data_IF_828297040131
#
_entry.id   IF_828297040131
#
_cell.length_a   1.000
_cell.length_b   1.000
_cell.length_c   1.000
_cell.angle_alpha   90.00
_cell.angle_beta   90.00
_cell.angle_gamma   90.00
#
_symmetry.space_group_name_H-M   'P 1'
#
loop_
_entity.id
_entity.type
_entity.pdbx_description
1 polymer ?
#
# COMPACT_ATOMS: atom_id res chain seq x y z
N UNK A 1 -0.63 1.21 -24.35
CA UNK A 1 0.25 2.37 -24.49
C UNK A 1 1.17 1.78 -23.10
N UNK A 2 1.57 0.29 -22.86
CA UNK A 2 2.35 0.05 -21.95
C UNK A 2 3.78 0.78 -20.99
N UNK A 3 3.91 1.44 -21.44
CA UNK A 3 5.12 2.89 -20.56
C UNK A 3 3.97 3.49 -19.71
N UNK A 4 2.73 3.64 -19.70
CA UNK A 4 2.26 4.47 -18.71
C UNK A 4 2.29 3.66 -17.56
N UNK A 5 1.41 2.79 -17.85
CA UNK A 5 1.53 1.44 -16.86
C UNK A 5 2.84 0.86 -15.85
N UNK A 6 3.94 0.67 -16.94
CA UNK A 6 5.22 0.68 -16.08
C UNK A 6 5.81 1.68 -15.14
N UNK A 7 5.74 2.99 -15.84
CA UNK A 7 6.38 4.26 -14.81
C UNK A 7 5.18 4.06 -13.48
N UNK A 8 4.10 4.09 -14.06
CA UNK A 8 3.09 3.94 -12.83
C UNK A 8 3.38 2.84 -11.58
N UNK A 9 3.71 1.75 -12.34
CA UNK A 9 3.98 1.08 -11.35
C UNK A 9 5.66 0.91 -10.73
N UNK A 10 6.76 1.50 -11.17
CA UNK A 10 7.80 1.97 -10.67
C UNK A 10 7.81 2.57 -9.88
N UNK A 11 6.58 4.19 -9.64
CA UNK A 11 6.41 5.04 -8.57
C UNK A 11 5.19 4.32 -7.58
N UNK A 12 4.34 3.69 -7.83
CA UNK A 12 3.44 3.40 -6.99
C UNK A 12 3.82 2.37 -6.22
N UNK A 13 4.96 1.33 -6.63
CA UNK A 13 5.09 0.25 -5.78
C UNK A 13 6.18 0.15 -4.99
N UNK A 14 6.84 1.43 -4.47
CA UNK A 14 7.88 1.81 -3.46
C UNK A 14 6.90 2.72 -2.76
N UNK A 15 5.87 3.40 -3.07
CA UNK A 15 5.17 4.14 -2.43
C UNK A 15 4.41 3.74 -1.71
N UNK A 16 3.74 2.16 -2.11
CA UNK A 16 2.53 1.00 -1.75
C UNK A 16 3.36 0.45 -0.53
N UNK A 17 4.57 0.52 -0.90
CA UNK A 17 5.43 -0.93 -0.28
C UNK A 17 5.86 -0.01 1.13
N UNK A 18 6.32 1.64 0.94
CA UNK A 18 6.75 2.25 2.52
C UNK A 18 5.40 2.46 3.23
N UNK A 19 3.99 2.66 2.74
CA UNK A 19 2.95 2.76 3.34
C UNK A 19 2.74 1.53 4.31
N UNK A 20 2.99 0.42 3.46
CA UNK A 20 2.40 -0.94 4.23
C UNK A 20 3.62 -1.10 5.04
N UNK A 21 5.36 -0.93 5.10
CA UNK A 21 6.14 -0.89 6.33
C UNK A 21 5.85 -0.10 7.15
N UNK A 22 5.17 1.15 7.13
CA UNK A 22 5.02 2.25 8.05
C UNK A 22 3.69 1.25 8.85
N UNK A 23 2.51 1.29 7.97
CA UNK A 23 1.22 0.74 8.98
C UNK A 23 1.51 -0.89 9.63
N UNK A 24 2.44 -1.37 9.33
CA UNK A 24 2.90 -2.65 9.58
C UNK A 24 4.11 -2.22 11.29
N UNK A 25 4.75 -1.50 10.58
CA UNK A 25 5.56 -0.95 12.00
C UNK A 25 4.29 -0.28 13.21
N UNK A 26 3.50 0.49 12.67
CA UNK A 26 2.81 0.73 13.39
C UNK A 26 1.75 -0.03 14.25
N UNK A 27 1.40 -0.79 13.57
CA UNK A 27 0.93 -2.21 13.75
C UNK A 27 1.32 -2.83 15.43
N UNK A 28 2.51 -3.03 14.67
CA UNK A 28 3.63 -4.31 15.64
C UNK A 28 3.73 -3.45 16.92
N UNK A 29 4.06 -2.29 16.74
CA UNK A 29 4.22 -1.22 17.97
C UNK A 29 3.33 -1.32 18.82
N UNK A 30 2.00 -0.78 18.38
CA UNK A 30 0.61 -1.50 19.22
C UNK A 30 -0.07 -2.20 19.42
N UNK A 31 0.25 -3.67 19.07
CA UNK A 31 0.33 -4.77 19.17
C UNK A 31 1.27 -5.63 20.05
N UNK A 32 2.68 -4.69 20.74
CA UNK A 32 3.54 -5.28 21.77
C UNK A 32 2.95 -3.99 22.65
N UNK A 33 2.75 -3.24 22.44
CA UNK A 33 2.31 -2.27 23.47
C UNK A 33 1.27 -2.38 24.22
N UNK A 34 0.12 -3.69 23.82
CA UNK A 34 -1.06 -4.00 24.06
C UNK A 34 -2.35 -2.70 24.11
N UNK A 35 -1.99 -1.76 23.21
CA UNK A 35 -2.50 -0.18 22.66
C UNK A 35 -3.47 -0.70 21.61
N UNK A 36 -4.64 -0.41 21.32
CA UNK A 36 -5.51 0.30 20.35
C UNK A 36 -4.44 1.05 19.26
N UNK A 37 -4.69 0.13 18.16
CA UNK A 37 -3.80 0.54 16.80
C UNK A 37 -3.70 1.88 16.47
N UNK A 38 -3.04 2.76 16.36
CA UNK A 38 -3.06 4.35 15.92
C UNK A 38 -4.12 4.79 15.24
N UNK A 39 -5.04 6.02 15.12
CA UNK A 39 -5.84 5.62 13.88
C UNK A 39 -5.54 6.23 12.56
N UNK A 40 -4.20 6.95 12.70
CA UNK A 40 -3.58 6.99 11.35
C UNK A 40 -3.04 5.77 11.11
N UNK A 41 -2.78 4.80 11.44
CA UNK A 41 -2.41 3.10 10.88
C UNK A 41 -3.55 2.59 10.26
N UNK A 42 -4.91 2.79 10.67
CA UNK A 42 -6.43 2.63 9.68
C UNK A 42 -5.89 3.32 7.89
N UNK A 43 -5.90 4.30 8.39
CA UNK A 43 -6.17 5.23 6.93
C UNK A 43 -4.46 4.67 6.26
N UNK A 44 -3.73 4.79 6.84
CA UNK A 44 -2.21 4.34 5.81
C UNK A 44 -2.55 2.53 5.43
N UNK A 45 -3.15 1.83 6.20
CA UNK A 45 -3.38 0.54 5.76
C UNK A 45 -4.61 0.65 4.38
N UNK A 46 -5.30 1.95 4.45
CA UNK A 46 -6.80 1.82 3.58
C UNK A 46 -5.67 2.32 2.61
N UNK A 47 -4.58 3.32 2.65
CA UNK A 47 -4.28 3.90 1.66
C UNK A 47 -2.96 2.75 0.86
N UNK A 48 -2.24 2.20 1.55
CA UNK A 48 -1.88 0.80 1.08
C UNK A 48 -2.97 -0.61 0.27
N UNK A 49 -3.65 -0.70 0.79
CA UNK A 49 -4.32 -1.69 0.21
C UNK A 49 -4.94 -0.78 -1.20
N UNK A 50 -5.47 0.67 -0.94
CA UNK A 50 -5.66 1.13 -2.36
C UNK A 50 -4.92 1.40 -3.38
N UNK A 51 -3.95 1.91 -3.17
CA UNK A 51 -2.52 1.32 -3.97
C UNK A 51 -2.88 0.24 -4.66
N UNK A 52 -2.18 -0.90 -4.03
CA UNK A 52 -2.45 -2.42 -4.58
C UNK A 52 -3.46 -2.94 -5.47
N UNK A 53 -4.99 -2.23 -5.20
CA UNK A 53 -6.15 -2.49 -5.34
C UNK A 53 -5.58 -1.99 -7.10
N UNK A 54 -5.05 -0.99 -6.70
CA UNK A 54 -4.85 0.18 -8.49
C UNK A 54 -3.92 -0.13 -9.22
N UNK A 55 -3.38 -1.40 -8.85
CA UNK A 55 -2.08 -1.87 -9.47
C UNK A 55 -2.83 -3.39 -10.45
N UNK A 56 -3.60 -3.73 -9.01
CA UNK A 56 -4.41 -5.47 -9.32
C UNK A 56 -5.11 -4.82 -10.77
N UNK A 57 -5.89 -3.46 -10.89
CA UNK A 57 -6.96 -3.19 -11.78
C UNK A 57 -6.27 -3.14 -12.86
N UNK A 58 -4.84 -2.44 -12.51
CA UNK A 58 -4.53 -1.93 -13.97
C UNK A 58 -3.42 -2.70 -14.90
N UNK A 59 -3.02 -4.16 -14.34
CA UNK A 59 -2.65 -5.15 -14.87
C UNK A 59 -3.74 -5.99 -15.59
N UNK A 60 -5.11 -6.24 -14.60
CA UNK A 60 -5.99 -6.85 -15.03
C UNK A 60 -7.09 -6.19 -16.47
N UNK A 61 -6.86 -4.63 -16.14
CA UNK A 61 -7.39 -3.96 -17.56
C UNK A 61 -6.14 -4.20 -18.61
N UNK A 62 -5.02 -4.77 -18.26
CA UNK A 62 -4.09 -4.27 -19.33
C UNK A 62 -3.49 -5.83 -19.87
N UNK A 63 -4.48 -7.35 -19.43
CA UNK A 63 -4.04 -7.90 -19.56
C UNK A 63 -2.73 -9.28 -19.76
N UNK A 64 -2.28 -8.52 -18.10
CA UNK A 64 -0.75 -9.36 -17.36
C UNK A 64 -1.20 -10.47 -16.99
#
# INVERSE_FOLDING_TARGET
MPVLVDWLTLVLAPVGIVFLVVAFRARRTATNAGESMPGWGTAAQVVGMGCLLIMVLLRLVWGE
#
